data_IF_770830427592
#
_entry.id   IF_770830427592
#
_cell.length_a   1.000
_cell.length_b   1.000
_cell.length_c   1.000
_cell.angle_alpha   90.00
_cell.angle_beta   90.00
_cell.angle_gamma   90.00
#
_symmetry.space_group_name_H-M   'P 1'
#
loop_
_entity.id
_entity.type
_entity.pdbx_description
1 polymer ?
#
# COMPACT_ATOMS: atom_id res chain seq x y z
N UNK A 1 -4.54 5.31 -5.40
CA UNK A 1 -5.80 3.66 -5.06
C UNK A 1 -4.57 2.86 -3.95
N UNK A 2 -6.00 1.90 -3.82
CA UNK A 2 -5.33 0.77 -2.65
C UNK A 2 -4.07 0.25 -3.26
N UNK A 3 -3.51 -0.30 -2.42
CA UNK A 3 -2.31 -1.48 -2.93
C UNK A 3 -2.77 -2.64 -3.96
N UNK A 4 -3.69 -3.11 -2.78
CA UNK A 4 -4.82 -4.01 -3.58
C UNK A 4 -5.31 -4.06 -5.22
N UNK A 5 -5.79 -2.65 -5.50
CA UNK A 5 -6.55 -2.49 -6.84
C UNK A 5 -4.76 -1.90 -7.81
N UNK A 6 -4.20 -1.40 -7.30
CA UNK A 6 -2.94 -1.09 -7.88
C UNK A 6 -2.20 -2.82 -8.81
N UNK A 7 -2.19 -3.90 -7.43
CA UNK A 7 -1.80 -5.17 -8.19
C UNK A 7 -2.97 -5.37 -8.57
N UNK A 8 -3.89 -5.37 -8.83
CA UNK A 8 -4.58 -5.88 -9.31
C UNK A 8 -4.77 -5.93 -11.25
N UNK A 9 -4.24 -4.12 -11.20
CA UNK A 9 -4.59 -3.56 -12.78
C UNK A 9 -3.25 -4.10 -13.32
N UNK A 10 -1.92 -4.13 -12.21
CA UNK A 10 -0.89 -4.58 -12.80
C UNK A 10 -0.28 -5.73 -12.92
N UNK A 11 -1.15 -6.82 -12.40
CA UNK A 11 -0.69 -8.24 -12.26
C UNK A 11 -1.92 -9.13 -12.74
N UNK A 12 -3.16 -8.86 -13.49
CA UNK A 12 -4.32 -9.63 -13.54
C UNK A 12 -4.52 -10.71 -14.08
N UNK A 13 -3.20 -11.26 -14.93
CA UNK A 13 -3.20 -12.96 -14.92
C UNK A 13 -2.76 -13.45 -13.56
N UNK A 14 -2.17 -12.96 -12.66
CA UNK A 14 -1.58 -13.22 -11.20
C UNK A 14 -2.53 -13.38 -9.97
N UNK A 15 -2.23 -14.58 -9.30
CA UNK A 15 -3.10 -15.09 -8.54
C UNK A 15 -2.72 -13.91 -6.99
N UNK A 16 -2.80 -13.52 -6.07
CA UNK A 16 -2.62 -11.95 -5.25
C UNK A 16 -1.28 -12.50 -4.91
N UNK A 17 -0.83 -14.29 -4.00
CA UNK A 17 0.16 -14.43 -3.89
C UNK A 17 1.77 -13.98 -4.93
N UNK A 18 1.35 -14.31 -5.77
CA UNK A 18 2.45 -14.57 -7.02
C UNK A 18 2.64 -12.78 -7.33
N UNK A 19 1.50 -11.81 -7.53
CA UNK A 19 1.52 -11.18 -7.71
C UNK A 19 2.49 -9.88 -6.39
N UNK A 20 1.76 -10.23 -4.89
CA UNK A 20 2.51 -10.04 -4.05
C UNK A 20 4.41 -9.90 -4.22
N UNK A 21 4.43 -11.26 -4.67
CA UNK A 21 6.01 -11.83 -4.48
C UNK A 21 6.71 -11.08 -5.77
N UNK A 22 5.99 -10.98 -6.94
CA UNK A 22 6.42 -10.12 -8.08
C UNK A 22 6.57 -8.60 -7.39
N UNK A 23 5.72 -7.96 -6.84
CA UNK A 23 5.76 -6.56 -6.55
C UNK A 23 6.86 -6.76 -4.85
N UNK A 24 6.80 -7.17 -4.41
CA UNK A 24 7.90 -7.08 -3.27
C UNK A 24 9.65 -7.36 -3.84
N UNK A 25 9.45 -7.91 -5.00
CA UNK A 25 11.16 -8.16 -5.49
C UNK A 25 11.33 -6.80 -5.97
N UNK A 26 10.32 -5.83 -6.62
CA UNK A 26 10.68 -4.50 -7.40
C UNK A 26 10.81 -3.17 -6.30
N UNK A 27 10.74 -3.79 -5.05
CA UNK A 27 10.72 -2.64 -4.00
C UNK A 27 11.21 -3.31 -2.99
N UNK A 28 12.32 -4.37 -3.18
CA UNK A 28 13.11 -4.56 -2.33
C UNK A 28 13.29 -5.27 -0.59
N UNK A 29 11.54 -6.20 -0.71
CA UNK A 29 11.05 -6.62 0.57
C UNK A 29 10.60 -7.77 0.35
N UNK A 30 9.66 -8.20 1.33
CA UNK A 30 9.56 -9.60 1.52
C UNK A 30 8.04 -9.36 1.23
N UNK A 31 7.64 -10.67 0.48
CA UNK A 31 6.48 -11.12 -0.20
C UNK A 31 5.43 -10.37 1.31
N UNK A 32 5.85 -11.35 2.80
CA UNK A 32 4.82 -11.12 3.57
C UNK A 32 4.58 -9.54 3.85
N UNK A 33 5.57 -9.09 3.89
CA UNK A 33 5.47 -7.44 4.18
C UNK A 33 4.42 -7.16 3.30
N UNK A 34 4.32 -7.00 1.91
CA UNK A 34 2.95 -6.61 0.93
C UNK A 34 2.05 -7.12 1.18
N UNK A 35 1.91 -8.24 1.57
CA UNK A 35 0.01 -9.04 1.87
C UNK A 35 -0.04 -8.52 3.13
N UNK A 36 0.54 -7.73 4.27
CA UNK A 36 0.66 -7.32 5.11
C UNK A 36 -0.07 -5.95 5.07
N UNK A 37 0.86 -5.37 4.35
CA UNK A 37 0.13 -4.31 3.62
C UNK A 37 -1.18 -3.64 2.89
N UNK A 38 -1.25 -4.78 2.19
CA UNK A 38 -2.51 -5.00 1.26
C UNK A 38 -4.21 -5.48 2.01
N UNK A 39 -3.37 -6.50 3.24
CA UNK A 39 -4.37 -6.61 3.99
C UNK A 39 -4.72 -6.30 5.12
N UNK A 40 -4.08 -4.79 5.42
CA UNK A 40 -3.93 -3.46 6.31
C UNK A 40 -3.71 -4.21 7.54
N UNK A 41 -3.33 -5.10 7.62
CA UNK A 41 -2.77 -5.75 8.77
C UNK A 41 -1.41 -5.21 9.39
N UNK A 42 -0.93 -4.25 8.53
CA UNK A 42 0.75 -3.43 9.06
C UNK A 42 0.83 -2.53 8.75
N UNK A 43 1.38 -0.99 8.73
CA UNK A 43 1.36 -0.04 8.15
C UNK A 43 2.70 -0.02 7.90
N UNK A 44 3.18 0.60 6.49
CA UNK A 44 4.48 -0.13 6.09
C UNK A 44 5.44 1.48 6.77
N UNK A 45 6.68 1.22 6.85
CA UNK A 45 7.39 2.72 7.30
C UNK A 45 7.11 3.49 6.19
N UNK A 46 8.08 4.67 6.44
CA UNK A 46 8.29 5.84 5.57
C UNK A 46 9.18 5.59 4.24
N UNK A 47 10.01 4.89 4.69
CA UNK A 47 10.77 4.21 3.78
C UNK A 47 10.34 3.17 2.73
N UNK A 48 9.36 2.66 3.05
CA UNK A 48 8.74 1.28 2.44
C UNK A 48 7.21 2.22 1.82
N UNK A 49 7.05 3.35 2.23
CA UNK A 49 5.71 4.17 0.94
C UNK A 49 6.83 4.47 0.27
N UNK A 50 7.60 5.72 0.49
CA UNK A 50 8.97 6.07 -0.66
C UNK A 50 9.11 5.09 -1.66
N UNK A 51 9.52 3.73 -1.30
CA UNK A 51 9.65 2.78 -2.49
C UNK A 51 8.43 2.55 -2.90
N UNK A 52 7.25 2.05 -2.42
CA UNK A 52 5.91 1.45 -3.18
C UNK A 52 5.21 3.33 -3.79
N UNK A 53 5.60 4.09 -3.67
CA UNK A 53 5.05 5.23 -4.50
C UNK A 53 5.80 5.89 -5.61
N UNK A 54 7.08 5.13 -5.30
CA UNK A 54 7.99 5.46 -6.63
C UNK A 54 7.61 4.31 -7.68
N UNK A 55 7.42 2.60 -6.99
CA UNK A 55 7.45 1.52 -8.23
C UNK A 55 6.00 1.81 -8.80
N UNK A 56 5.24 2.06 -7.90
CA UNK A 56 3.45 2.43 -8.39
C UNK A 56 3.44 4.06 -8.95
N UNK A 57 4.86 4.89 -9.43
CA UNK A 57 4.46 5.97 -9.94
C UNK A 57 3.54 6.97 -9.29
N UNK A 58 3.43 6.85 -8.11
CA UNK A 58 2.76 8.03 -7.24
C UNK A 58 1.29 7.53 -7.44
N UNK A 59 0.78 6.07 -7.56
CA UNK A 59 -0.67 5.99 -7.77
C UNK A 59 -1.10 5.32 -6.69
N UNK A 60 0.10 4.65 -5.23
CA UNK A 60 -0.27 4.28 -4.14
C UNK A 60 0.43 5.01 -3.12
N UNK A 61 -0.43 6.10 -2.55
CA UNK A 61 0.14 6.85 -1.42
C UNK A 61 -0.06 6.21 -0.20
N UNK A 62 0.82 7.17 0.75
CA UNK A 62 1.02 6.72 2.58
C UNK A 62 -1.17 6.36 3.23
N UNK A 63 -2.09 7.29 2.61
CA UNK A 63 -3.18 7.04 2.93
C UNK A 63 -3.40 5.90 2.82
N UNK A 64 -3.29 5.18 1.02
CA UNK A 64 -3.40 4.18 1.05
C UNK A 64 -3.40 2.91 1.55
N UNK A 65 -2.11 3.07 2.57
CA UNK A 65 -2.01 1.72 3.29
C UNK A 65 -3.23 1.53 4.50
N UNK A 66 -4.17 2.36 4.67
CA UNK A 66 -5.14 2.54 5.52
C UNK A 66 -6.73 1.57 5.37
N UNK A 67 -7.32 0.71 6.12
CA UNK A 67 -8.43 0.85 6.32
C UNK A 67 -9.69 2.13 5.35
N UNK A 68 -10.15 1.55 4.27
CA UNK A 68 -11.43 1.92 3.94
C UNK A 68 -12.31 3.03 5.19
N UNK A 69 -12.56 2.27 6.13
CA UNK A 69 -13.32 2.69 7.58
C UNK A 69 -12.55 3.61 7.86
N UNK A 70 -10.78 4.00 8.54
CA UNK A 70 -10.27 4.40 8.66
C UNK A 70 -9.90 5.86 8.10
N UNK A 71 -9.74 5.49 6.72
CA UNK A 71 -9.68 6.92 5.34
C UNK A 71 -10.50 7.70 6.13
N UNK A 72 -11.97 7.78 6.25
CA UNK A 72 -12.72 8.78 6.18
C UNK A 72 -12.79 9.55 7.52
N UNK A 73 -11.93 9.06 9.03
CA UNK A 73 -11.43 9.86 9.95
C UNK A 73 -10.17 10.59 9.83
N UNK A 74 -9.33 9.87 8.77
CA UNK A 74 -7.82 10.20 8.42
C UNK A 74 -7.89 11.54 8.12
N UNK A 75 -9.01 11.84 7.13
CA UNK A 75 -9.50 13.42 5.73
C UNK A 75 -9.42 14.67 6.95
N UNK A 76 -8.77 15.05 7.96
CA UNK A 76 -8.76 15.83 8.80
C UNK A 76 -8.15 15.96 10.13
N UNK A 77 -6.79 14.91 10.23
CA UNK A 77 -6.01 15.44 11.64
C UNK A 77 -5.27 17.00 11.60
N UNK A 78 -5.79 18.13 11.08
CA UNK A 78 -5.45 19.32 11.08
C UNK A 78 -6.29 20.15 12.00
N UNK A 79 -6.20 20.62 13.07
CA UNK A 79 -6.43 21.31 13.70
C UNK A 79 -7.40 20.27 14.85
N UNK A 80 -6.89 20.28 16.38
CA UNK A 80 -7.30 21.23 17.66
C UNK A 80 -6.54 21.30 18.38
N UNK A 81 -5.66 21.87 18.59
CA UNK A 81 -5.40 22.54 19.26
C UNK A 81 -6.16 24.08 19.68
N UNK A 82 -7.07 24.04 20.60
CA UNK A 82 -6.96 25.06 21.55
C UNK A 82 -7.58 24.58 22.82
#
# INVERSE_FOLDING_TARGET
MTLEDYLKEKYPDMKPYAADAAFARKIETSRQNITRYRLYEHFPTPKMIARIRTESKGLVDANDHMPPELRAGYRGAKKARA
#
